data_IF_315970025796
#
_entry.id   IF_315970025796
#
_cell.length_a   1.000
_cell.length_b   1.000
_cell.length_c   1.000
_cell.angle_alpha   90.00
_cell.angle_beta   90.00
_cell.angle_gamma   90.00
#
_symmetry.space_group_name_H-M   'P 1'
#
loop_
_entity.id
_entity.type
_entity.pdbx_description
1 polymer ?
#
# COMPACT_ATOMS: atom_id res chain seq x y z
N UNK A 1 -32.49 -38.53 -14.48
CA UNK A 1 -32.56 -37.05 -14.14
C UNK A 1 -31.83 -36.84 -13.04
N UNK A 2 -31.00 -37.84 -11.71
CA UNK A 2 -29.92 -37.42 -10.71
C UNK A 2 -28.72 -36.87 -11.12
N UNK A 3 -28.17 -37.68 -12.25
CA UNK A 3 -26.74 -37.34 -12.57
C UNK A 3 -26.91 -36.00 -13.43
N UNK A 4 -27.82 -35.74 -13.64
CA UNK A 4 -27.71 -34.25 -14.89
C UNK A 4 -27.80 -33.07 -13.46
N UNK A 5 -28.30 -33.31 -12.12
CA UNK A 5 -28.31 -31.74 -11.00
C UNK A 5 -27.08 -32.32 -10.40
N UNK A 6 -26.06 -33.14 -10.33
CA UNK A 6 -25.00 -33.34 -9.66
C UNK A 6 -23.77 -32.44 -10.60
N UNK A 7 -23.74 -32.41 -11.93
CA UNK A 7 -23.00 -31.98 -12.70
C UNK A 7 -23.49 -30.18 -12.60
N UNK A 8 -24.35 -29.81 -12.72
CA UNK A 8 -25.16 -28.34 -12.29
C UNK A 8 -24.36 -27.87 -10.99
N UNK A 9 -24.69 -28.72 -10.38
CA UNK A 9 -23.83 -28.28 -8.67
C UNK A 9 -22.52 -27.89 -9.00
N UNK A 10 -21.77 -28.89 -9.56
CA UNK A 10 -20.14 -29.60 -9.45
C UNK A 10 -19.71 -27.71 -10.58
N UNK A 11 -20.26 -27.60 -11.34
CA UNK A 11 -19.73 -26.47 -12.44
C UNK A 11 -20.06 -24.99 -11.53
N UNK A 12 -21.09 -24.49 -10.93
CA UNK A 12 -21.60 -23.80 -10.07
C UNK A 12 -20.81 -23.57 -9.05
N UNK A 13 -19.56 -24.76 -8.46
CA UNK A 13 -18.90 -24.44 -7.36
C UNK A 13 -17.87 -24.59 -7.68
N UNK A 14 -17.22 -24.83 -9.10
CA UNK A 14 -16.34 -24.49 -9.59
C UNK A 14 -16.25 -22.87 -9.83
N UNK A 15 -17.18 -22.67 -10.71
CA UNK A 15 -17.00 -20.93 -11.41
C UNK A 15 -17.11 -20.11 -10.19
N UNK A 16 -18.31 -20.73 -8.54
CA UNK A 16 -17.24 -19.80 -7.97
C UNK A 16 -16.27 -19.55 -7.00
N UNK A 17 -15.72 -20.92 -7.26
CA UNK A 17 -13.92 -21.03 -6.79
C UNK A 17 -13.06 -20.48 -7.74
N UNK A 18 -13.61 -20.11 -9.30
CA UNK A 18 -12.43 -19.04 -10.12
C UNK A 18 -12.99 -17.84 -9.86
N UNK A 19 -13.87 -17.38 -9.50
CA UNK A 19 -14.44 -15.94 -9.46
C UNK A 19 -13.83 -15.49 -7.97
N UNK A 20 -13.59 -16.08 -6.86
CA UNK A 20 -12.92 -16.24 -5.63
C UNK A 20 -11.05 -16.19 -5.92
N UNK A 21 -11.02 -17.22 -6.97
CA UNK A 21 -9.43 -17.35 -6.87
C UNK A 21 -9.14 -15.84 -8.63
N UNK A 22 -9.84 -15.64 -9.16
CA UNK A 22 -9.67 -14.25 -10.12
C UNK A 22 -9.83 -12.85 -8.87
N UNK A 23 -10.39 -12.79 -8.17
CA UNK A 23 -10.69 -11.49 -7.24
C UNK A 23 -9.44 -11.64 -6.38
N UNK A 24 -8.66 -12.93 -6.40
CA UNK A 24 -7.26 -13.28 -5.05
C UNK A 24 -5.99 -12.74 -6.10
N UNK A 25 -6.00 -12.66 -7.40
CA UNK A 25 -4.91 -12.90 -8.31
C UNK A 25 -4.92 -10.83 -8.92
N UNK A 26 -6.33 -10.32 -8.54
CA UNK A 26 -6.35 -8.96 -8.62
C UNK A 26 -6.11 -8.42 -7.23
N UNK A 27 -5.23 -9.02 -6.11
CA UNK A 27 -4.22 -9.30 -5.11
C UNK A 27 -2.74 -8.70 -5.79
N UNK A 28 -2.92 -8.64 -6.85
CA UNK A 28 -1.41 -8.06 -7.46
C UNK A 28 -0.43 -6.51 -6.77
N UNK A 29 0.18 -7.47 -5.80
CA UNK A 29 0.78 -6.36 -4.59
C UNK A 29 1.01 -4.80 -6.24
N UNK A 30 0.63 -3.96 -5.31
CA UNK A 30 1.33 -2.60 -5.72
C UNK A 30 3.02 -3.13 -5.11
N UNK A 31 4.01 -2.97 -5.76
CA UNK A 31 5.26 -3.42 -4.92
C UNK A 31 5.29 -2.78 -4.10
N UNK A 32 5.03 -3.09 -2.69
CA UNK A 32 4.95 -2.35 -1.48
C UNK A 32 6.58 -2.61 -0.75
N UNK A 33 7.61 -1.47 -0.64
CA UNK A 33 8.33 -2.09 0.32
C UNK A 33 7.93 -1.45 2.27
N UNK A 34 8.97 -2.41 3.40
CA UNK A 34 8.63 -1.82 4.48
C UNK A 34 8.75 -0.16 4.44
N UNK A 35 7.99 0.72 5.72
CA UNK A 35 8.23 1.60 5.90
C UNK A 35 9.48 2.13 6.71
N UNK A 36 10.51 0.66 7.38
CA UNK A 36 11.63 0.98 7.26
C UNK A 36 12.93 1.37 6.35
N UNK A 37 12.18 0.51 4.84
CA UNK A 37 13.10 0.60 3.79
C UNK A 37 12.88 1.89 2.90
N UNK A 38 11.49 2.13 3.81
CA UNK A 38 11.26 3.36 2.64
C UNK A 38 11.60 4.80 3.07
N UNK A 39 12.25 4.89 4.66
CA UNK A 39 12.68 5.69 5.67
C UNK A 39 14.32 5.73 5.07
N UNK A 40 14.75 4.50 5.24
CA UNK A 40 16.66 4.42 4.56
C UNK A 40 16.75 5.05 3.29
N UNK A 41 15.79 5.18 2.63
CA UNK A 41 15.51 5.87 1.18
C UNK A 41 15.50 6.92 0.80
N UNK A 42 14.81 7.35 2.00
CA UNK A 42 14.29 9.19 2.22
C UNK A 42 16.04 9.92 2.53
N UNK A 43 16.84 8.84 3.49
CA UNK A 43 17.43 9.48 4.25
C UNK A 43 18.81 9.37 3.16
N UNK A 44 19.08 8.55 2.38
CA UNK A 44 20.03 8.28 1.09
C UNK A 44 19.76 9.07 -0.07
N UNK A 45 18.39 9.54 -0.22
CA UNK A 45 18.12 11.25 -1.30
C UNK A 45 18.03 12.20 -0.71
N UNK A 46 17.59 12.58 0.39
CA UNK A 46 17.49 14.19 1.52
C UNK A 46 19.32 14.49 1.53
N UNK A 47 19.58 15.48 1.07
CA UNK A 47 20.94 16.22 1.44
C UNK A 47 21.44 16.12 2.36
N UNK A 48 22.40 15.74 2.85
CA UNK A 48 23.09 15.12 4.47
C UNK A 48 23.02 16.30 5.13
N UNK A 49 22.77 17.82 4.50
CA UNK A 49 22.54 18.89 5.41
C UNK A 49 21.52 19.18 5.92
N UNK A 50 20.43 18.95 5.02
CA UNK A 50 18.96 19.00 5.48
C UNK A 50 18.43 18.37 7.04
N UNK A 51 17.66 19.50 7.18
CA UNK A 51 17.30 19.09 8.85
C UNK A 51 16.08 18.54 8.81
N UNK A 52 16.07 17.53 9.93
CA UNK A 52 14.76 16.63 9.63
C UNK A 52 14.13 17.75 10.47
N UNK A 53 12.16 17.76 10.47
CA UNK A 53 11.62 19.03 11.42
C UNK A 53 10.41 17.85 11.76
N UNK A 54 10.37 16.04 11.73
CA UNK A 54 9.52 15.62 12.11
C UNK A 54 8.21 14.84 10.90
N UNK A 55 7.52 14.67 11.23
CA UNK A 55 6.69 13.53 10.44
C UNK A 55 5.07 14.07 11.21
N UNK A 56 3.63 13.52 9.83
CA UNK A 56 2.75 13.40 10.32
C UNK A 56 2.34 12.46 9.49
N UNK A 57 1.21 12.16 10.57
CA UNK A 57 0.19 11.16 9.61
C UNK A 57 -1.02 11.43 9.32
N UNK A 58 -1.89 11.33 8.04
CA UNK A 58 -2.89 11.42 7.14
C UNK A 58 -3.40 10.10 7.57
N UNK A 59 -4.52 9.52 8.67
CA UNK A 59 -5.49 8.97 8.84
C UNK A 59 -6.65 8.73 7.69
N UNK A 60 -6.97 9.67 6.65
CA UNK A 60 -8.06 9.71 5.78
C UNK A 60 -7.26 9.25 5.00
N UNK A 61 -5.89 9.80 4.37
CA UNK A 61 -5.20 9.52 2.71
C UNK A 61 -4.57 8.50 2.80
N UNK A 62 -4.05 7.91 4.57
CA UNK A 62 -3.43 6.61 3.94
C UNK A 62 -1.77 7.20 3.64
N UNK A 63 -1.38 8.28 4.19
CA UNK A 63 0.07 9.25 3.93
C UNK A 63 0.82 9.83 5.20
N UNK A 64 1.93 8.94 5.53
CA UNK A 64 2.84 10.09 6.06
C UNK A 64 3.44 11.08 5.54
N UNK A 65 3.55 11.84 5.81
CA UNK A 65 4.50 13.43 5.29
C UNK A 65 5.46 13.52 6.27
N UNK A 66 6.79 13.72 6.00
CA UNK A 66 8.06 14.14 6.37
C UNK A 66 8.87 15.26 5.96
N UNK A 67 8.74 16.16 7.44
CA UNK A 67 9.21 17.42 6.88
C UNK A 67 11.11 17.67 7.15
N UNK A 68 11.36 18.30 6.20
CA UNK A 68 12.92 18.70 6.19
C UNK A 68 12.75 20.29 5.67
N UNK A 69 13.81 20.70 6.65
CA UNK A 69 14.27 21.76 5.81
C UNK A 69 15.53 22.18 5.29
N UNK A 70 15.95 22.58 4.10
CA UNK A 70 17.29 22.88 3.41
C UNK A 70 17.14 23.82 2.32
N UNK A 71 17.75 24.86 2.33
CA UNK A 71 18.23 26.26 1.99
C UNK A 71 17.07 26.80 1.92
N UNK A 72 16.38 27.47 3.00
CA UNK A 72 15.79 28.43 3.49
C UNK A 72 14.25 27.70 3.12
N UNK A 73 14.27 27.16 2.68
CA UNK A 73 12.74 26.51 2.37
C UNK A 73 12.71 25.12 3.08
N UNK A 74 11.02 25.03 3.38
CA UNK A 74 10.64 23.37 3.69
C UNK A 74 10.58 22.92 2.41
N UNK A 75 10.85 21.33 2.76
CA UNK A 75 10.02 20.31 1.93
C UNK A 75 10.06 19.40 2.42
N UNK A 76 9.48 18.58 1.60
CA UNK A 76 7.95 17.15 2.38
C UNK A 76 8.46 16.19 1.14
N UNK A 77 8.26 15.12 1.78
CA UNK A 77 8.66 13.75 1.70
C UNK A 77 7.20 13.08 2.03
N UNK A 78 6.03 12.64 0.88
CA UNK A 78 4.96 11.76 0.84
C UNK A 78 5.41 10.12 0.91
N UNK A 79 5.29 9.55 2.19
CA UNK A 79 5.04 7.83 2.00
C UNK A 79 3.55 7.79 1.94
N UNK A 80 3.16 7.03 0.89
CA UNK A 80 1.49 6.29 1.07
C UNK A 80 1.91 5.26 0.81
N UNK A 81 0.81 4.93 1.68
CA UNK A 81 0.17 3.76 3.19
C UNK A 81 -1.18 2.94 1.83
N UNK A 82 -0.52 1.35 1.88
CA UNK A 82 -2.13 0.71 1.60
C UNK A 82 -2.83 0.80 2.61
N UNK A 83 -4.22 0.67 2.15
CA UNK A 83 -5.29 0.52 2.78
C UNK A 83 -6.31 -0.93 2.54
N UNK A 84 -6.00 -1.62 3.53
CA UNK A 84 -6.93 -3.33 3.65
C UNK A 84 -8.49 -2.94 3.36
N UNK A 85 -8.49 -3.52 2.11
CA UNK A 85 -9.29 -3.86 1.35
C UNK A 85 -10.95 -4.19 2.51
N UNK A 86 -10.37 -5.39 3.40
CA UNK A 86 -11.83 -5.83 3.75
C UNK A 86 -11.91 -4.69 5.56
N UNK A 87 -10.66 -4.57 6.37
CA UNK A 87 -10.90 -3.98 7.28
C UNK A 87 -11.21 -2.38 7.39
N UNK A 88 -10.19 -2.02 6.12
CA UNK A 88 -10.29 -0.63 5.78
C UNK A 88 -9.49 0.29 7.00
N UNK A 89 -8.79 -0.46 7.60
CA UNK A 89 -7.58 -0.01 8.11
C UNK A 89 -6.19 0.16 7.22
N UNK A 90 -5.26 1.18 7.72
CA UNK A 90 -3.82 1.50 6.70
C UNK A 90 -2.99 0.55 7.45
N UNK A 91 -2.52 -0.26 6.53
CA UNK A 91 -1.06 -0.94 7.14
C UNK A 91 0.08 0.38 6.50
N UNK A 92 0.38 0.40 7.89
CA UNK A 92 1.44 1.47 8.26
C UNK A 92 3.01 1.37 8.05
N UNK A 93 2.85 -0.38 7.90
CA UNK A 93 4.73 -1.12 7.89
C UNK A 93 4.87 -1.31 6.70
N UNK A 94 3.83 -0.75 5.68
CA UNK A 94 4.32 -0.06 4.17
C UNK A 94 4.32 0.29 3.52
N UNK A 95 4.89 0.91 2.26
CA UNK A 95 4.60 2.11 1.57
C UNK A 95 4.60 1.41 0.08
N UNK A 96 3.86 1.82 -0.60
CA UNK A 96 3.20 1.66 -2.22
C UNK A 96 4.07 2.88 -3.13
N UNK A 97 3.86 3.83 -2.64
CA UNK A 97 4.42 5.37 -2.84
C UNK A 97 5.63 6.17 -2.36
N UNK A 98 6.20 6.85 -2.59
CA UNK A 98 7.33 7.94 -2.13
C UNK A 98 7.24 9.10 -3.03
N UNK A 99 6.84 10.33 -2.83
CA UNK A 99 6.69 11.47 -3.45
C UNK A 99 7.69 12.16 -2.33
N UNK A 100 8.92 13.24 -3.04
CA UNK A 100 9.82 14.55 -2.63
C UNK A 100 9.26 15.33 -3.43
N UNK A 101 8.70 16.52 -3.02
CA UNK A 101 8.50 18.04 -3.22
C UNK A 101 9.16 19.12 -2.42
#
# INVERSE_FOLDING_TARGET
MKKLKGCIIIGVFIAILAIIINNLDILKDTDCISTKSAFDLVEEKVPKEAIYQGYKKNQVKGETVLYYSYKDASHIVTLSHPENRITREIDWDEVYNMKFD
#
